data_IF_702363723875
#
_entry.id   IF_702363723875
#
_cell.length_a   1.000
_cell.length_b   1.000
_cell.length_c   1.000
_cell.angle_alpha   90.00
_cell.angle_beta   90.00
_cell.angle_gamma   90.00
#
_symmetry.space_group_name_H-M   'P 1'
#
loop_
_entity.id
_entity.type
_entity.pdbx_description
1 polymer ?
#
# COMPACT_ATOMS: atom_id res chain seq x y z
N UNK A 1 -36.87 -7.30 -20.04
CA UNK A 1 -36.76 -7.68 -18.20
C UNK A 1 -35.12 -6.87 -18.36
N UNK A 2 -35.40 -5.75 -18.23
CA UNK A 2 -33.23 -5.33 -17.91
C UNK A 2 -32.36 -5.36 -16.35
N UNK A 3 -31.81 -5.71 -16.35
CA UNK A 3 -31.12 -6.18 -15.00
C UNK A 3 -30.42 -4.52 -14.81
N UNK A 4 -30.69 -3.89 -14.44
CA UNK A 4 -30.75 -2.36 -13.98
C UNK A 4 -30.24 -2.33 -12.68
N UNK A 5 -29.89 -3.58 -11.96
CA UNK A 5 -29.02 -3.18 -10.58
C UNK A 5 -27.73 -3.72 -10.60
N UNK A 6 -26.97 -3.70 -11.95
CA UNK A 6 -25.41 -4.28 -11.13
C UNK A 6 -24.20 -3.00 -10.69
N UNK A 7 -24.44 -3.17 -9.71
CA UNK A 7 -23.69 -2.82 -8.64
C UNK A 7 -22.27 -2.58 -9.46
N UNK A 8 -21.54 -1.35 -9.61
CA UNK A 8 -20.79 -0.90 -10.18
C UNK A 8 -18.89 -2.05 -9.70
N UNK A 9 -18.44 -2.60 -10.11
CA UNK A 9 -17.39 -3.79 -9.89
C UNK A 9 -16.33 -2.74 -9.69
N UNK A 10 -15.85 -1.95 -8.74
CA UNK A 10 -14.16 -1.20 -9.22
C UNK A 10 -13.54 -2.81 -8.67
N UNK A 11 -12.31 -3.23 -9.58
CA UNK A 11 -11.79 -3.89 -9.53
C UNK A 11 -10.24 -3.02 -9.16
N UNK A 12 -9.38 -2.95 -8.27
CA UNK A 12 -7.97 -2.47 -8.40
C UNK A 12 -7.10 -3.65 -8.49
N UNK A 13 -6.30 -2.69 -9.71
CA UNK A 13 -5.46 -4.00 -10.35
C UNK A 13 -4.77 -5.06 -9.27
N UNK A 14 -4.90 -6.16 -9.45
CA UNK A 14 -4.42 -7.42 -8.79
C UNK A 14 -2.29 -6.81 -8.68
N UNK A 15 -1.92 -6.68 -9.17
CA UNK A 15 -0.47 -6.07 -9.31
C UNK A 15 -0.27 -5.38 -8.09
N UNK A 16 -1.06 -3.83 -8.67
CA UNK A 16 -0.97 -2.45 -7.67
C UNK A 16 -1.32 -2.63 -6.16
N UNK A 17 -2.55 -3.97 -5.96
CA UNK A 17 -2.80 -4.71 -4.76
C UNK A 17 -2.32 -5.68 -4.26
N UNK A 18 -0.98 -6.31 -4.74
CA UNK A 18 -0.21 -7.26 -4.15
C UNK A 18 0.96 -6.41 -3.53
N UNK A 19 0.98 -5.02 -4.59
CA UNK A 19 2.37 -4.01 -4.18
C UNK A 19 2.05 -3.31 -2.86
N UNK A 20 0.67 -3.33 -2.66
CA UNK A 20 0.00 -2.48 -1.65
C UNK A 20 0.51 -3.19 -0.19
N UNK A 21 0.48 -4.28 -0.92
CA UNK A 21 0.08 -6.01 0.66
C UNK A 21 1.56 -5.60 1.15
N UNK A 22 2.36 -5.92 0.30
CA UNK A 22 3.96 -6.39 -0.25
C UNK A 22 4.66 -5.08 0.95
N UNK A 23 4.08 -3.86 0.52
CA UNK A 23 5.08 -2.93 1.00
C UNK A 23 4.52 -2.40 2.55
N UNK A 24 3.60 -2.81 2.72
CA UNK A 24 2.64 -2.88 4.33
C UNK A 24 3.42 -3.95 5.24
N UNK A 25 3.96 -5.02 4.92
CA UNK A 25 4.23 -6.08 5.52
C UNK A 25 6.06 -6.36 5.18
N UNK A 26 6.53 -5.47 4.58
CA UNK A 26 7.46 -5.16 4.28
C UNK A 26 8.14 -4.25 5.86
N UNK A 27 7.04 -3.29 6.04
CA UNK A 27 7.29 -2.04 7.06
C UNK A 27 7.37 -2.72 8.28
N UNK A 28 5.97 -3.11 8.20
CA UNK A 28 6.14 -4.23 9.53
C UNK A 28 7.41 -5.17 9.98
N UNK A 29 7.70 -5.79 9.15
CA UNK A 29 9.00 -6.76 9.54
C UNK A 29 9.75 -6.37 9.86
N UNK A 30 9.96 -4.71 8.64
CA UNK A 30 11.18 -3.77 9.62
C UNK A 30 11.08 -3.70 10.37
N UNK A 31 10.19 -2.96 10.75
CA UNK A 31 9.79 -2.43 12.34
C UNK A 31 10.18 -3.30 13.43
N UNK A 32 10.03 -4.56 13.26
CA UNK A 32 9.73 -6.00 13.84
C UNK A 32 11.30 -6.38 14.34
N UNK A 33 11.74 -6.24 13.56
CA UNK A 33 13.61 -6.50 12.84
C UNK A 33 14.26 -5.47 14.20
N UNK A 34 14.09 -4.07 13.68
CA UNK A 34 14.34 -3.12 14.48
C UNK A 34 13.94 -3.11 16.41
N UNK A 35 12.98 -3.64 16.90
CA UNK A 35 13.08 -3.97 17.64
C UNK A 35 13.58 -4.68 18.20
N UNK A 36 13.83 -5.61 17.80
CA UNK A 36 14.55 -6.96 18.35
C UNK A 36 15.67 -7.02 18.75
N UNK A 37 16.73 -6.10 17.24
CA UNK A 37 17.92 -5.88 17.59
C UNK A 37 18.20 -4.70 18.39
N UNK A 38 17.12 -3.93 18.70
CA UNK A 38 17.19 -3.29 20.30
C UNK A 38 17.37 -3.41 21.25
N UNK A 39 15.93 -4.67 21.56
CA UNK A 39 16.14 -5.57 22.90
C UNK A 39 17.19 -6.54 22.71
N UNK A 40 18.13 -6.67 21.58
CA UNK A 40 20.02 -7.67 22.19
C UNK A 40 20.64 -6.45 22.62
N UNK A 41 20.24 -5.28 22.25
CA UNK A 41 21.44 -4.31 22.74
C UNK A 41 22.15 -4.09 21.60
N UNK A 42 22.00 -4.01 20.05
CA UNK A 42 22.55 -3.46 19.09
C UNK A 42 22.14 -1.67 18.85
N UNK A 43 22.96 -1.69 18.80
CA UNK A 43 23.12 0.18 18.30
C UNK A 43 22.60 0.27 16.66
N UNK A 44 21.66 -0.10 16.55
CA UNK A 44 21.04 0.81 15.26
C UNK A 44 21.04 2.20 14.94
N UNK A 45 21.42 2.87 14.08
CA UNK A 45 21.96 4.23 13.51
C UNK A 45 20.52 4.48 13.43
N UNK A 46 20.26 5.92 13.77
CA UNK A 46 19.03 6.04 14.00
C UNK A 46 18.14 6.88 12.85
N UNK A 47 19.55 7.17 12.47
CA UNK A 47 18.79 7.72 10.48
C UNK A 47 18.74 6.81 9.57
N UNK A 48 19.34 5.69 9.73
CA UNK A 48 18.71 4.59 8.88
C UNK A 48 17.89 4.14 8.85
N UNK A 49 17.07 4.20 10.20
CA UNK A 49 15.91 3.70 10.70
C UNK A 49 14.81 4.34 10.09
N UNK A 50 15.10 5.58 10.58
CA UNK A 50 14.27 6.56 10.08
C UNK A 50 14.08 7.40 8.60
N UNK A 51 15.30 7.25 8.02
CA UNK A 51 14.87 6.87 6.33
C UNK A 51 14.13 5.92 5.72
N UNK A 52 14.67 4.40 6.14
CA UNK A 52 13.56 3.58 5.45
C UNK A 52 12.39 3.37 5.90
N UNK A 53 11.86 4.01 7.09
CA UNK A 53 10.83 4.21 7.69
C UNK A 53 9.93 5.25 6.79
N UNK A 54 10.34 6.14 6.40
CA UNK A 54 10.40 7.45 5.53
C UNK A 54 9.77 6.97 3.97
N UNK A 55 11.05 6.21 3.55
CA UNK A 55 11.03 5.49 1.99
C UNK A 55 9.97 4.81 1.59
N UNK A 56 9.83 4.29 2.62
CA UNK A 56 8.26 3.24 2.45
C UNK A 56 7.34 3.59 2.95
N UNK A 57 7.42 4.64 3.89
CA UNK A 57 6.03 5.73 3.79
C UNK A 57 5.69 6.33 2.57
N UNK A 58 6.62 6.95 1.90
CA UNK A 58 6.52 7.55 0.48
C UNK A 58 6.02 6.48 -0.43
N UNK A 59 6.42 5.50 -0.65
CA UNK A 59 6.33 4.64 -1.19
C UNK A 59 4.58 3.91 -1.61
N UNK A 60 4.35 3.72 0.06
CA UNK A 60 2.70 3.52 0.03
C UNK A 60 1.84 4.36 -0.40
N UNK A 61 2.56 5.93 0.21
CA UNK A 61 1.44 6.86 -0.23
C UNK A 61 1.25 6.91 -1.85
N UNK A 62 2.40 6.92 -2.74
CA UNK A 62 2.16 6.94 -4.05
C UNK A 62 1.54 6.10 -4.53
N UNK A 63 1.77 4.88 -4.18
CA UNK A 63 0.63 3.30 -4.70
C UNK A 63 -0.40 3.88 -4.59
N UNK A 64 -0.84 4.35 -3.16
CA UNK A 64 -2.33 4.69 -2.85
C UNK A 64 -2.66 5.36 -3.33
N UNK A 65 -2.19 6.69 -4.02
CA UNK A 65 -2.44 7.65 -5.16
C UNK A 65 -2.96 6.84 -6.66
N UNK A 66 -2.25 6.06 -6.90
CA UNK A 66 -2.25 5.27 -8.23
C UNK A 66 -3.54 4.44 -7.96
N UNK A 67 -3.66 3.74 -7.08
CA UNK A 67 -4.70 2.87 -6.88
C UNK A 67 -6.40 3.93 -6.78
N UNK A 68 -6.50 5.41 -6.17
CA UNK A 68 -7.09 6.00 -5.66
C UNK A 68 -7.37 6.65 -7.13
N UNK A 69 -6.63 6.71 -8.22
CA UNK A 69 -6.99 7.03 -9.56
C UNK A 69 -7.29 6.43 -10.16
N UNK A 70 -7.10 5.24 -10.30
CA UNK A 70 -7.72 4.16 -11.07
C UNK A 70 -9.10 4.23 -10.19
N UNK A 71 -9.71 4.08 -9.67
CA UNK A 71 -10.75 4.10 -8.40
C UNK A 71 -11.89 5.00 -9.69
N UNK A 72 -10.93 6.35 -9.00
CA UNK A 72 -11.43 7.54 -9.60
C UNK A 72 -11.85 7.56 -11.22
N UNK A 73 -10.68 7.02 -12.05
CA UNK A 73 -11.11 6.81 -13.74
C UNK A 73 -12.62 5.92 -13.50
N UNK A 74 -12.48 4.94 -12.79
CA UNK A 74 -13.43 4.13 -12.89
C UNK A 74 -14.74 4.51 -12.56
N UNK A 75 -15.32 4.96 -11.54
CA UNK A 75 -16.61 6.03 -11.01
C UNK A 75 -16.64 6.83 -12.25
N UNK A 76 -15.73 7.67 -12.64
CA UNK A 76 -16.30 8.22 -14.15
C UNK A 76 -16.71 7.71 -15.21
N UNK A 77 -16.70 6.68 -15.40
CA UNK A 77 -16.77 5.48 -16.55
C UNK A 77 -18.23 4.89 -16.60
N UNK A 78 -18.49 5.04 -15.27
CA UNK A 78 -19.82 4.37 -15.02
C UNK A 78 -19.54 2.71 -14.19
N UNK A 79 -18.34 2.13 -14.21
CA UNK A 79 -17.87 1.54 -13.96
C UNK A 79 -17.48 0.20 -14.89
N UNK A 80 -16.87 -0.65 -14.89
CA UNK A 80 -16.62 -1.93 -15.34
C UNK A 80 -18.18 -2.21 -15.69
N UNK A 81 -18.32 -1.45 -17.68
CA UNK A 81 -19.35 -2.43 -17.93
C UNK A 81 -18.80 -3.80 -18.97
#
# INVERSE_FOLDING_TARGET
MSDKNAEPKFVVDEELHNLMVTLRDTKEVYNRICARMRKQGVKLHKCNEENYSSDIDEVISTVSCIISEQLYHDIQKGGLG
#
